data_IF_588711536648
#
_entry.id   IF_588711536648
#
_cell.length_a   1.000
_cell.length_b   1.000
_cell.length_c   1.000
_cell.angle_alpha   90.00
_cell.angle_beta   90.00
_cell.angle_gamma   90.00
#
_symmetry.space_group_name_H-M   'P 1'
#
loop_
_entity.id
_entity.type
_entity.pdbx_description
1 polymer ?
#
# COMPACT_ATOMS: atom_id res chain seq x y z
N UNK A 1 -13.49 -13.66 -11.12
CA UNK A 1 -12.83 -12.08 -11.10
C UNK A 1 -12.80 -12.15 -12.76
N UNK A 2 -13.07 -11.16 -13.17
CA UNK A 2 -12.67 -11.01 -14.56
C UNK A 2 -12.50 -9.60 -15.24
N UNK A 3 -12.32 -8.59 -14.27
CA UNK A 3 -11.38 -7.61 -14.46
C UNK A 3 -10.34 -7.33 -13.63
N UNK A 4 -9.31 -6.82 -13.37
CA UNK A 4 -8.25 -6.44 -12.47
C UNK A 4 -8.90 -4.98 -11.82
N UNK A 5 -8.59 -4.91 -10.52
CA UNK A 5 -7.71 -3.87 -9.31
C UNK A 5 -7.04 -3.17 -10.01
N UNK A 6 -7.79 -2.10 -9.94
CA UNK A 6 -6.56 -0.54 -10.29
C UNK A 6 -6.48 0.46 -9.01
N UNK A 7 -5.50 0.78 -8.49
CA UNK A 7 -5.43 1.62 -7.60
C UNK A 7 -4.62 3.01 -7.80
N UNK A 8 -5.23 3.41 -8.73
CA UNK A 8 -4.65 5.00 -9.62
C UNK A 8 -5.06 6.10 -8.62
N UNK A 9 -5.99 5.97 -7.87
CA UNK A 9 -6.47 7.13 -6.93
C UNK A 9 -5.20 6.95 -5.31
N UNK A 10 -4.28 5.71 -5.61
CA UNK A 10 -3.42 6.00 -4.21
C UNK A 10 -2.47 7.58 -4.34
N UNK A 11 -2.15 7.95 -3.13
CA UNK A 11 -1.24 9.04 -3.54
C UNK A 11 -0.14 8.97 -1.99
N UNK A 12 0.83 9.61 -2.58
CA UNK A 12 1.73 9.76 -1.66
C UNK A 12 2.52 11.25 -1.23
N UNK A 13 2.81 11.17 -0.06
CA UNK A 13 2.92 12.54 0.53
C UNK A 13 4.44 12.61 1.19
N UNK A 14 4.74 13.68 0.96
CA UNK A 14 6.57 14.01 1.95
C UNK A 14 6.41 14.88 3.24
N UNK A 15 5.60 15.77 3.29
CA UNK A 15 5.32 16.57 4.09
C UNK A 15 3.85 16.03 5.30
N UNK A 16 4.13 16.21 6.44
CA UNK A 16 3.26 15.35 7.44
C UNK A 16 2.98 16.91 7.77
N UNK A 17 1.26 17.51 7.17
CA UNK A 17 1.16 18.96 7.58
C UNK A 17 -0.45 17.57 8.74
N UNK A 18 0.13 17.78 9.89
CA UNK A 18 -1.31 17.60 11.29
C UNK A 18 -2.44 17.59 10.49
N UNK A 19 -3.12 18.17 9.64
CA UNK A 19 -4.61 18.26 9.04
C UNK A 19 -4.88 17.78 7.76
N UNK A 20 -4.26 17.09 6.94
CA UNK A 20 -4.44 17.31 5.32
C UNK A 20 -3.82 15.24 5.27
N UNK A 21 -5.03 14.80 5.10
CA UNK A 21 -5.54 12.99 4.21
C UNK A 21 -5.22 12.24 4.74
N UNK A 22 -5.67 11.64 6.08
CA UNK A 22 -5.83 9.85 6.36
C UNK A 22 -6.22 9.01 5.31
N UNK A 23 -6.10 9.20 3.87
CA UNK A 23 -6.10 8.80 3.12
C UNK A 23 -4.92 8.26 1.75
N UNK A 24 -3.60 9.54 2.33
CA UNK A 24 -2.82 9.08 1.46
C UNK A 24 -1.38 8.66 2.44
N UNK A 25 -0.32 7.72 1.58
CA UNK A 25 0.84 7.23 2.67
C UNK A 25 1.71 8.06 2.66
N UNK A 26 2.59 8.78 3.57
CA UNK A 26 3.75 9.43 4.12
C UNK A 26 4.97 8.58 3.76
N UNK A 27 5.91 9.24 2.81
CA UNK A 27 6.70 8.67 2.65
C UNK A 27 8.22 9.69 2.57
N UNK A 28 9.29 9.22 3.07
CA UNK A 28 10.51 9.72 3.59
C UNK A 28 11.14 10.05 2.08
N UNK A 29 11.32 11.36 1.85
CA UNK A 29 12.42 11.95 0.02
C UNK A 29 13.97 11.08 -0.04
N UNK A 30 13.98 10.41 -1.16
CA UNK A 30 15.37 9.48 -0.94
C UNK A 30 15.62 8.40 -0.37
N UNK A 31 14.40 8.17 -0.07
CA UNK A 31 14.19 6.15 0.35
C UNK A 31 13.89 5.62 -0.53
N UNK A 32 13.99 4.63 -0.77
CA UNK A 32 13.48 3.26 -1.55
C UNK A 32 12.44 2.47 -1.04
N UNK A 33 11.45 2.45 -1.50
CA UNK A 33 10.09 1.59 -0.82
C UNK A 33 9.73 0.62 -2.12
N UNK A 34 8.97 -0.69 -1.35
CA UNK A 34 8.63 -1.61 -2.22
C UNK A 34 6.79 -1.60 -2.05
N UNK A 35 6.01 -1.62 -3.01
CA UNK A 35 4.25 -1.17 -2.67
C UNK A 35 4.19 -2.71 -2.17
N UNK A 36 3.11 -3.51 -1.57
CA UNK A 36 2.70 -4.02 -1.43
C UNK A 36 1.39 -4.14 -1.31
N UNK A 37 0.70 -5.15 -1.77
CA UNK A 37 -0.57 -5.55 -1.23
C UNK A 37 -1.19 -6.53 -0.71
N UNK A 38 -2.35 -6.54 0.12
CA UNK A 38 -2.71 -7.99 0.78
C UNK A 38 -4.05 -8.12 0.50
N UNK A 39 -4.61 -9.29 0.57
CA UNK A 39 -6.22 -9.83 -0.03
C UNK A 39 -6.35 -10.22 1.57
N UNK A 40 -7.35 -9.92 2.30
CA UNK A 40 -8.24 -9.80 3.21
C UNK A 40 -9.76 -11.07 3.25
N UNK A 41 -9.78 -11.44 3.99
CA UNK A 41 -11.29 -12.30 3.48
C UNK A 41 -12.37 -12.00 5.18
N UNK A 42 -13.13 -11.70 4.46
CA UNK A 42 -13.94 -11.26 6.06
C UNK A 42 -14.31 -12.53 6.65
N UNK A 43 -14.54 -12.67 8.20
CA UNK A 43 -14.23 -14.01 8.67
C UNK A 43 -15.76 -13.68 10.34
N UNK A 44 -16.66 -14.80 10.29
CA UNK A 44 -16.95 -14.69 11.23
C UNK A 44 -16.77 -15.45 12.53
N UNK A 45 -17.32 -14.45 14.00
CA UNK A 45 -16.27 -14.50 14.99
C UNK A 45 -16.35 -15.86 15.59
N UNK A 46 -16.63 -16.80 15.14
CA UNK A 46 -16.06 -18.55 15.09
C UNK A 46 -14.86 -18.85 14.34
N UNK A 47 -14.50 -18.36 13.57
CA UNK A 47 -13.78 -18.09 12.73
C UNK A 47 -12.27 -17.77 13.20
N UNK A 48 -12.44 -16.66 14.04
CA UNK A 48 -11.44 -15.45 14.80
C UNK A 48 -10.66 -16.65 15.20
N UNK A 49 -11.32 -17.44 16.46
CA UNK A 49 -10.56 -18.42 17.66
C UNK A 49 -9.71 -19.69 16.95
N UNK A 50 -10.02 -20.32 15.75
CA UNK A 50 -9.47 -21.03 15.18
C UNK A 50 -7.92 -20.32 14.10
N UNK A 51 -8.09 -19.21 13.83
CA UNK A 51 -7.16 -18.80 12.98
C UNK A 51 -5.72 -17.71 14.09
N UNK A 52 -4.75 -19.24 14.47
CA UNK A 52 -3.34 -18.79 15.19
C UNK A 52 -2.72 -17.50 14.45
N UNK A 53 -2.98 -16.90 13.26
CA UNK A 53 -1.84 -16.00 13.04
C UNK A 53 -2.77 -14.42 12.42
N UNK A 54 -3.99 -13.96 12.72
CA UNK A 54 -4.39 -12.84 12.87
C UNK A 54 -3.67 -11.40 13.18
N UNK A 55 -3.67 -10.36 12.41
CA UNK A 55 -3.30 -9.04 12.76
C UNK A 55 -4.41 -8.23 13.19
N UNK A 56 -4.88 -8.72 14.37
CA UNK A 56 -5.77 -7.87 14.79
C UNK A 56 -5.93 -6.41 15.06
N UNK A 57 -6.19 -5.97 13.74
CA UNK A 57 -5.79 -4.15 13.17
C UNK A 57 -7.54 -3.81 13.51
N UNK A 58 -8.13 -3.84 15.08
CA UNK A 58 -8.84 -3.40 15.56
C UNK A 58 -10.58 -4.18 15.58
N UNK A 59 -11.70 -3.44 15.69
CA UNK A 59 -12.68 -4.03 15.42
C UNK A 59 -12.93 -4.55 13.94
N UNK A 60 -12.35 -4.83 12.73
CA UNK A 60 -12.57 -5.45 12.22
C UNK A 60 -12.44 -6.74 11.98
N UNK A 61 -13.49 -7.96 12.07
CA UNK A 61 -13.05 -9.09 11.92
C UNK A 61 -12.67 -9.70 10.54
N UNK A 62 -11.38 -9.56 10.37
CA UNK A 62 -10.88 -10.02 8.87
C UNK A 62 -9.07 -10.73 9.04
N UNK A 63 -8.99 -12.26 8.34
CA UNK A 63 -8.16 -12.75 8.08
C UNK A 63 -7.81 -11.92 6.78
N UNK A 64 -5.79 -12.21 7.06
CA UNK A 64 -5.02 -12.01 5.74
C UNK A 64 -4.51 -13.45 4.89
N UNK A 65 -6.04 -13.19 3.72
CA UNK A 65 -5.42 -14.36 2.92
C UNK A 65 -3.93 -14.40 2.57
N UNK A 66 -3.23 -13.39 2.13
CA UNK A 66 -2.24 -12.93 1.65
C UNK A 66 -1.77 -11.71 1.63
N UNK A 67 -0.32 -11.98 1.60
CA UNK A 67 0.89 -10.40 1.38
C UNK A 67 1.79 -10.55 0.20
N UNK A 68 1.38 -9.72 -1.04
CA UNK A 68 2.08 -9.88 -1.59
C UNK A 68 2.62 -8.65 -2.61
N UNK A 69 3.76 -8.62 -3.47
CA UNK A 69 4.44 -7.61 -3.86
C UNK A 69 4.75 -8.12 -5.29
N UNK A 70 4.35 -6.72 -6.11
CA UNK A 70 5.21 -7.23 -7.63
C UNK A 70 6.88 -6.93 -7.94
N UNK A 71 7.71 -7.73 -8.67
CA UNK A 71 8.65 -7.44 -8.63
C UNK A 71 8.82 -6.11 -9.61
N UNK A 72 10.08 -5.09 -9.88
CA UNK A 72 10.26 -4.35 -10.32
C UNK A 72 8.93 -3.13 -9.88
N UNK A 73 8.13 -3.04 -9.37
CA UNK A 73 7.69 -2.00 -8.65
C UNK A 73 8.18 -1.15 -7.43
N UNK A 74 9.72 -1.60 -7.16
CA UNK A 74 10.32 -0.77 -6.20
C UNK A 74 10.38 1.02 -7.05
N UNK A 75 10.67 1.70 -6.33
CA UNK A 75 10.58 3.06 -6.52
C UNK A 75 11.68 4.22 -5.62
N UNK A 76 12.03 5.02 -5.54
CA UNK A 76 12.62 5.64 -4.94
C UNK A 76 11.96 7.19 -4.78
N UNK A 77 11.56 7.59 -3.51
CA UNK A 77 10.42 8.51 -3.48
C UNK A 77 11.35 10.20 -3.62
N UNK A 78 10.84 10.79 -4.48
CA UNK A 78 11.36 11.80 -5.13
C UNK A 78 10.50 13.02 -5.09
N UNK A 79 11.22 14.28 -4.58
CA UNK A 79 10.12 15.63 -4.73
C UNK A 79 10.13 16.25 -6.80
N UNK A 80 11.47 16.05 -6.99
CA UNK A 80 11.37 16.50 -7.90
C UNK A 80 12.65 14.87 -8.91
N UNK A 81 11.97 14.36 -9.95
CA UNK A 81 13.02 13.66 -10.68
C UNK A 81 14.52 14.03 -10.78
N UNK A 82 15.47 13.24 -10.69
CA UNK A 82 16.35 13.42 -10.94
C UNK A 82 17.17 12.80 -11.86
N UNK A 83 16.84 11.63 -12.37
CA UNK A 83 17.12 10.70 -14.04
C UNK A 83 16.40 11.44 -14.83
N UNK A 84 17.02 11.73 -15.90
CA UNK A 84 16.54 12.39 -17.00
C UNK A 84 15.79 11.79 -17.80
N UNK A 85 16.02 10.08 -18.14
CA UNK A 85 15.42 9.44 -18.50
C UNK A 85 13.56 8.73 -18.68
N UNK A 86 13.91 9.07 -16.71
CA UNK A 86 12.78 8.87 -16.01
C UNK A 86 11.87 10.01 -16.44
N UNK A 87 12.12 11.42 -16.59
CA UNK A 87 11.56 12.14 -16.97
C UNK A 87 10.85 12.04 -18.40
N UNK A 88 11.46 11.47 -19.28
CA UNK A 88 11.25 11.52 -20.29
C UNK A 88 10.44 10.66 -20.71
N UNK A 89 10.05 9.19 -19.88
CA UNK A 89 9.10 8.19 -20.41
C UNK A 89 7.92 8.39 -19.09
N UNK A 90 7.71 10.15 -18.15
CA UNK A 90 6.41 10.52 -17.52
C UNK A 90 5.85 11.59 -18.18
N UNK A 91 6.50 12.20 -19.23
CA UNK A 91 5.64 13.60 -19.80
C UNK A 91 5.38 13.02 -20.79
#
# INVERSE_FOLDING_TARGET
MTKGVDLKAAKIIHTNTAEQNMNMMFVYTQHQYIPRYHILRHVSAREIDEALDEFRMGQLRVAVVGSFFIPGTQFIAVTQYKNAEVKQVKV
#
